data_IF_754724364724
#
_entry.id   IF_754724364724
#
_cell.length_a   1.000
_cell.length_b   1.000
_cell.length_c   1.000
_cell.angle_alpha   90.00
_cell.angle_beta   90.00
_cell.angle_gamma   90.00
#
_symmetry.space_group_name_H-M   'P 1'
#
loop_
_entity.id
_entity.type
_entity.pdbx_description
1 polymer ?
#
# COMPACT_ATOMS: atom_id res chain seq x y z
N UNK A 1 2.25 -8.10 1.90
CA UNK A 1 0.66 -7.07 2.61
C UNK A 1 0.25 -7.70 4.22
N UNK A 2 -0.23 -9.68 4.37
CA UNK A 2 -0.82 -9.95 5.51
C UNK A 2 0.26 -10.98 6.39
N UNK A 3 1.61 -10.83 5.18
CA UNK A 3 2.87 -11.37 5.78
C UNK A 3 3.86 -10.74 7.16
N UNK A 4 3.49 -9.23 6.57
CA UNK A 4 3.81 -8.01 7.64
C UNK A 4 3.40 -7.60 8.56
N UNK A 5 1.59 -7.93 8.29
CA UNK A 5 0.92 -7.62 9.50
C UNK A 5 0.58 -9.26 10.23
N UNK A 6 0.94 -9.91 10.37
CA UNK A 6 0.74 -11.45 10.60
C UNK A 6 -0.59 -11.66 10.79
N UNK A 7 -1.37 -11.42 10.12
CA UNK A 7 -2.89 -11.42 10.04
C UNK A 7 -3.71 -10.92 10.73
N UNK A 8 -3.35 -9.34 10.77
CA UNK A 8 -4.36 -8.04 10.73
C UNK A 8 -3.44 -8.00 12.78
N UNK A 9 -3.06 -9.13 13.68
CA UNK A 9 -2.30 -8.80 15.00
C UNK A 9 -1.73 -7.75 15.05
N UNK A 10 -1.16 -6.97 14.14
CA UNK A 10 -0.29 -5.87 14.13
C UNK A 10 -1.08 -4.71 13.27
N UNK A 11 -2.49 -4.45 13.11
CA UNK A 11 -3.14 -3.89 12.31
C UNK A 11 -3.13 -2.40 13.15
N UNK A 12 -3.07 -2.53 14.69
CA UNK A 12 -2.36 -1.36 15.24
C UNK A 12 -1.50 -0.74 15.43
N UNK A 13 -0.53 -1.33 15.25
CA UNK A 13 1.14 -1.15 15.04
C UNK A 13 1.44 0.10 14.23
N UNK A 14 0.47 -0.95 13.01
CA UNK A 14 0.53 0.38 11.13
C UNK A 14 -0.26 0.91 11.65
N UNK A 15 -1.35 0.78 11.54
CA UNK A 15 -1.80 2.30 11.89
C UNK A 15 -1.54 3.42 13.15
N UNK A 16 -0.62 3.43 13.90
CA UNK A 16 0.26 4.48 14.73
C UNK A 16 0.91 5.27 13.36
N UNK A 17 1.28 4.55 12.79
CA UNK A 17 2.39 5.79 11.88
C UNK A 17 1.66 6.36 10.80
N UNK A 18 0.29 5.78 10.04
CA UNK A 18 -0.68 6.32 9.31
C UNK A 18 -2.00 5.82 9.88
N UNK A 19 -2.57 6.77 11.11
CA UNK A 19 -3.95 6.15 11.02
C UNK A 19 -5.23 6.58 10.22
N UNK A 20 -5.03 7.15 9.32
CA UNK A 20 -6.11 7.49 8.34
C UNK A 20 -6.18 6.00 7.31
N UNK A 21 -5.08 6.03 6.54
CA UNK A 21 -4.44 5.33 5.76
C UNK A 21 -4.54 3.22 6.30
N UNK A 22 -4.09 3.38 7.09
CA UNK A 22 -3.65 2.20 7.57
C UNK A 22 -4.70 1.75 8.88
N UNK A 23 -5.63 2.28 9.02
CA UNK A 23 -6.57 2.14 10.24
C UNK A 23 -7.19 0.45 9.76
N UNK A 24 -8.00 -0.07 10.48
CA UNK A 24 -8.24 -1.48 9.84
C UNK A 24 -9.39 -1.33 9.25
N UNK A 25 -10.34 -0.57 8.68
CA UNK A 25 -11.00 -0.01 7.74
C UNK A 25 -10.40 0.14 6.54
N UNK A 26 -9.13 0.87 6.76
CA UNK A 26 -8.41 1.06 4.91
C UNK A 26 -7.26 -0.37 5.00
N UNK A 27 -6.99 -1.07 5.76
CA UNK A 27 -6.13 -2.44 5.64
C UNK A 27 -7.44 -3.54 4.85
N UNK A 28 -8.53 -3.23 5.54
CA UNK A 28 -9.75 -3.85 5.22
C UNK A 28 -9.75 -3.46 3.59
N UNK A 29 -10.36 -2.24 3.29
CA UNK A 29 -10.31 -1.90 1.65
C UNK A 29 -8.63 -2.39 0.64
N UNK A 30 -7.44 -2.39 1.56
CA UNK A 30 -6.38 -2.73 0.99
C UNK A 30 -6.66 -4.66 0.07
N UNK A 31 -7.03 -4.66 0.70
CA UNK A 31 -7.72 -6.27 0.67
C UNK A 31 -8.63 -6.50 -0.39
N UNK A 32 -10.04 -5.57 -0.45
CA UNK A 32 -11.00 -5.59 -1.24
C UNK A 32 -10.38 -5.32 -3.01
N UNK A 33 -9.77 -3.94 -2.89
CA UNK A 33 -8.70 -3.91 -3.88
C UNK A 33 -7.80 -4.59 -4.73
N UNK A 34 -7.03 -5.67 -3.85
CA UNK A 34 -6.51 -6.51 -3.96
C UNK A 34 -7.08 -7.78 -4.82
N UNK A 35 -8.17 -8.03 -3.80
CA UNK A 35 -9.12 -8.70 -4.85
C UNK A 35 -9.63 -8.69 -5.78
N UNK A 36 -10.03 -7.28 -6.04
CA UNK A 36 -10.68 -6.34 -7.48
C UNK A 36 -9.61 -6.23 -8.58
N UNK A 37 -8.08 -6.55 -8.38
CA UNK A 37 -7.04 -6.73 -9.37
C UNK A 37 -7.09 -7.95 -9.89
N UNK A 38 -7.05 -8.99 -8.60
CA UNK A 38 -7.14 -10.44 -9.17
C UNK A 38 -8.25 -10.49 -10.18
N UNK A 39 -9.38 -10.32 -10.00
CA UNK A 39 -11.13 -10.66 -10.05
C UNK A 39 -10.75 -9.95 -11.90
N UNK A 40 -10.18 -8.52 -12.07
CA UNK A 40 -10.02 -7.84 -13.26
C UNK A 40 -8.88 -8.85 -14.24
N UNK A 41 -7.80 -9.47 -13.69
CA UNK A 41 -7.20 -10.11 -14.41
C UNK A 41 -7.43 -11.45 -14.67
N UNK A 42 -8.54 -12.09 -13.72
CA UNK A 42 -8.63 -13.59 -14.58
C UNK A 42 -9.75 -12.90 -15.33
N UNK A 43 -10.53 -12.12 -15.44
CA UNK A 43 -11.44 -11.90 -16.66
C UNK A 43 -10.94 -11.38 -17.85
N UNK A 44 -11.53 -12.43 -19.40
CA UNK A 44 -10.88 -12.30 -20.72
C UNK A 44 -11.54 -11.07 -20.83
N UNK A 45 -12.32 -10.61 -20.64
CA UNK A 45 -12.48 -9.05 -21.25
C UNK A 45 -12.79 -8.26 -20.17
N UNK A 46 -12.03 -7.86 -19.27
CA UNK A 46 -11.81 -6.79 -18.49
C UNK A 46 -12.46 -5.19 -18.89
N UNK A 47 -13.19 -4.64 -18.72
CA UNK A 47 -13.86 -3.43 -19.04
C UNK A 47 -12.47 -2.40 -18.94
N UNK A 48 -11.98 -1.90 -19.94
CA UNK A 48 -10.85 -1.01 -20.15
C UNK A 48 -10.74 0.22 -18.97
N UNK A 49 -11.53 0.70 -18.77
CA UNK A 49 -11.34 1.70 -17.35
C UNK A 49 -10.91 1.02 -16.25
N UNK A 50 -11.52 0.01 -16.25
CA UNK A 50 -10.83 -0.59 -14.37
C UNK A 50 -9.94 -0.40 -14.51
N UNK A 51 -8.83 -0.30 -15.24
CA UNK A 51 -6.74 0.15 -15.84
C UNK A 51 -6.89 1.23 -14.66
N UNK A 52 -7.98 2.37 -15.30
CA UNK A 52 -7.87 3.71 -15.06
C UNK A 52 -7.85 3.58 -13.73
N UNK A 53 -9.20 3.37 -12.72
CA UNK A 53 -9.90 3.59 -11.67
C UNK A 53 -8.01 2.54 -10.97
N UNK A 54 -7.84 2.07 -11.37
CA UNK A 54 -6.29 1.13 -10.46
C UNK A 54 -5.26 1.87 -10.58
N UNK A 55 -5.00 2.72 -11.42
CA UNK A 55 -3.87 4.13 -11.97
C UNK A 55 -4.32 4.64 -11.05
N UNK A 56 -5.57 5.64 -10.32
CA UNK A 56 -5.87 6.50 -9.86
C UNK A 56 -5.72 6.11 -8.20
N UNK A 57 -6.25 4.92 -7.91
CA UNK A 57 -6.45 4.43 -6.68
C UNK A 57 -4.66 4.27 -6.11
N UNK A 58 -3.75 3.83 -7.02
CA UNK A 58 -2.34 3.82 -6.83
C UNK A 58 -1.45 4.60 -6.59
N UNK A 59 -1.88 6.29 -7.81
CA UNK A 59 -2.11 7.35 -7.88
C UNK A 59 -1.87 7.93 -6.34
N UNK A 60 -3.10 7.67 -5.75
CA UNK A 60 -3.31 8.33 -4.43
C UNK A 60 -2.58 7.54 -3.06
N UNK A 61 -1.99 6.41 -3.38
CA UNK A 61 -1.14 5.53 -2.02
C UNK A 61 0.26 6.25 -2.37
N UNK A 62 0.38 6.74 -3.46
CA UNK A 62 1.47 7.27 -3.70
C UNK A 62 1.89 8.62 -3.21
N UNK A 63 0.93 9.38 -3.72
CA UNK A 63 0.80 10.86 -2.70
C UNK A 63 0.74 10.97 -1.26
N UNK A 64 -0.19 10.11 -0.63
CA UNK A 64 0.00 9.88 0.71
C UNK A 64 1.25 9.41 1.21
N UNK A 65 1.73 8.12 0.39
CA UNK A 65 3.28 7.68 0.70
C UNK A 65 4.38 9.02 0.69
N UNK A 66 4.80 9.82 -0.38
CA UNK A 66 5.44 10.76 -0.30
C UNK A 66 5.15 11.53 0.62
N UNK A 67 4.12 12.35 0.74
CA UNK A 67 3.28 12.82 1.85
C UNK A 67 3.86 13.10 3.44
N UNK A 68 3.79 11.48 3.58
CA UNK A 68 4.26 10.95 5.02
C UNK A 68 5.69 10.97 4.49
N UNK A 69 6.36 10.42 4.02
CA UNK A 69 8.38 10.81 3.55
C UNK A 69 8.68 12.12 4.12
N UNK A 70 7.77 13.08 3.22
CA UNK A 70 8.65 14.32 3.31
C UNK A 70 7.83 15.21 4.96
N UNK A 71 7.17 14.55 5.69
CA UNK A 71 6.64 15.17 6.72
C UNK A 71 7.22 14.25 8.56
N UNK A 72 7.89 12.77 7.43
CA UNK A 72 8.48 11.84 8.68
C UNK A 72 9.62 11.22 8.31
N UNK A 73 10.48 11.47 9.16
CA UNK A 73 11.89 11.03 9.03
C UNK A 73 11.97 9.23 8.97
N UNK A 74 11.86 8.47 7.95
CA UNK A 74 11.96 7.38 7.84
C UNK A 74 13.16 6.45 8.55
N UNK A 75 14.27 7.04 8.31
CA UNK A 75 15.36 6.77 8.63
C UNK A 75 15.51 6.53 10.58
N UNK A 76 14.63 7.45 10.93
CA UNK A 76 14.46 8.20 12.95
C UNK A 76 14.02 7.22 13.02
N UNK A 77 11.94 6.79 12.30
CA UNK A 77 11.81 5.95 12.85
C UNK A 77 12.12 4.57 12.64
N UNK A 78 12.62 3.90 12.17
CA UNK A 78 13.54 2.65 11.66
C UNK A 78 14.37 2.15 12.86
N UNK A 79 15.45 3.46 13.23
CA UNK A 79 16.17 3.37 14.39
C UNK A 79 15.38 3.62 15.79
N UNK A 80 14.27 3.70 15.91
CA UNK A 80 13.45 3.99 17.20
C UNK A 80 12.80 2.34 17.39
N UNK A 81 12.68 2.03 16.72
CA UNK A 81 12.17 0.43 16.41
C UNK A 81 13.30 -0.36 16.55
N UNK A 82 13.91 -0.26 15.46
CA UNK A 82 15.26 -1.26 15.94
C UNK A 82 15.67 -1.70 17.49
N UNK A 83 15.48 -0.35 18.31
CA UNK A 83 16.14 -0.47 19.75
C UNK A 83 14.63 -1.19 20.54
N UNK A 84 13.82 -1.34 19.67
CA UNK A 84 12.84 -2.46 20.52
C UNK A 84 13.27 -3.79 20.70
N UNK A 85 12.80 -4.42 22.06
CA UNK A 85 13.21 -5.66 22.18
C UNK A 85 12.38 -6.91 21.07
N UNK A 86 11.79 -6.03 20.45
CA UNK A 86 10.68 -7.01 19.15
C UNK A 86 11.29 -6.26 17.90
N UNK A 87 12.25 -7.32 17.26
CA UNK A 87 12.22 -7.04 15.79
C UNK A 87 11.13 -7.11 14.83
N UNK A 88 10.07 -7.79 15.12
CA UNK A 88 9.53 -7.29 14.27
C UNK A 88 8.64 -5.89 14.46
N UNK A 89 8.78 -4.77 15.25
CA UNK A 89 8.63 -3.78 15.61
C UNK A 89 8.87 -2.66 14.33
N UNK A 90 10.00 -3.65 13.32
CA UNK A 90 10.74 -2.53 12.67
C UNK A 90 10.02 -2.89 11.26
N UNK A 91 9.14 -3.54 10.90
CA UNK A 91 8.22 -3.78 9.93
C UNK A 91 7.06 -2.75 9.24
N UNK A 92 6.69 -2.28 10.36
CA UNK A 92 5.84 -1.17 10.47
C UNK A 92 6.55 -0.13 9.26
N UNK A 93 7.58 0.25 10.22
CA UNK A 93 8.19 1.43 9.64
C UNK A 93 9.04 1.05 8.62
N UNK A 94 9.84 0.42 8.06
CA UNK A 94 10.30 -0.07 7.09
C UNK A 94 9.18 -0.72 6.04
N UNK A 95 8.00 -1.11 5.95
CA UNK A 95 7.12 -0.91 5.11
C UNK A 95 6.33 0.42 4.69
N UNK A 96 6.42 1.29 5.69
CA UNK A 96 5.70 2.50 5.00
C UNK A 96 6.97 3.41 4.66
N UNK A 97 8.15 2.97 4.89
CA UNK A 97 9.29 3.66 4.14
C UNK A 97 9.43 2.85 2.66
N UNK A 98 8.92 1.98 2.06
CA UNK A 98 9.31 1.56 0.85
C UNK A 98 7.88 1.06 -0.14
N UNK A 99 6.44 0.60 0.71
CA UNK A 99 5.02 0.13 -0.05
C UNK A 99 4.70 1.07 -0.84
N UNK A 100 4.82 2.89 -0.87
CA UNK A 100 4.40 3.51 -2.55
C UNK A 100 5.54 3.60 -3.41
N UNK A 101 6.83 2.44 -3.40
CA UNK A 101 7.43 2.44 -4.39
C UNK A 101 6.96 1.64 -5.30
N UNK A 102 6.06 0.25 -4.72
CA UNK A 102 5.34 -0.45 -5.32
C UNK A 102 4.08 -0.54 -5.72
N UNK A 103 3.79 0.66 -5.23
CA UNK A 103 2.35 1.52 -5.95
C UNK A 103 2.48 1.96 -7.00
N UNK A 104 3.42 2.84 -7.17
CA UNK A 104 3.71 3.63 -8.11
C UNK A 104 4.41 2.83 -9.62
N UNK A 105 5.13 1.66 -9.31
CA UNK A 105 5.01 0.45 -10.07
C UNK A 105 3.78 0.11 -10.87
N UNK A 106 3.11 -0.33 -9.76
CA UNK A 106 1.55 -0.59 -10.37
C UNK A 106 0.69 0.06 -11.01
N UNK A 107 0.88 1.67 -10.16
CA UNK A 107 -0.06 2.36 -11.07
C UNK A 107 0.24 2.77 -12.50
N UNK A 108 1.94 2.71 -12.79
CA UNK A 108 2.40 2.68 -14.13
C UNK A 108 1.86 1.43 -15.14
N UNK A 109 1.98 0.10 -14.29
CA UNK A 109 1.35 -1.00 -15.16
C UNK A 109 0.21 -0.48 -15.68
N UNK A 110 -1.34 -0.32 -14.42
CA UNK A 110 -2.13 -0.62 -14.51
C UNK A 110 -2.63 0.90 -15.79
N UNK A 111 -1.85 1.73 -16.05
CA UNK A 111 -2.20 3.40 -16.40
C UNK A 111 -1.46 2.30 -18.23
N UNK A 112 -0.30 1.80 -18.45
CA UNK A 112 -0.11 1.20 -19.75
C UNK A 112 -1.00 -0.21 -19.96
N UNK A 113 -1.91 -0.63 -19.43
CA UNK A 113 -2.89 -1.70 -19.59
C UNK A 113 -3.94 -0.67 -19.98
N UNK A 114 -4.81 0.49 -18.98
CA UNK A 114 -5.69 1.35 -19.87
C UNK A 114 -5.26 1.98 -21.74
N UNK A 115 -4.04 2.13 -21.64
CA UNK A 115 -3.82 2.60 -22.52
C UNK A 115 -3.34 1.79 -23.89
N UNK A 116 -3.72 0.65 -23.42
CA UNK A 116 -3.85 -0.64 -24.80
C UNK A 116 -5.44 -1.15 -24.72
N UNK A 117 -6.11 -0.48 -24.05
CA UNK A 117 -7.66 -0.97 -24.16
C UNK A 117 -8.25 0.58 -25.13
N UNK A 118 -7.67 1.36 -25.32
CA UNK A 118 -8.48 2.43 -26.24
C UNK A 118 -7.06 3.13 -27.31
#
# INVERSE_FOLDING_TARGET
MLLFNVFFTRSRQIASLDPDLMSPPGQFLILLWGASYYAAGTDPSPPGHIWLVFTVEKAYYVYKWVAWNSSHNALKSIKGAASSKDKLDVLAPLFHAVYGSADLVLGLMFFSLWRQAH
#
